data_IF_199764048065
#
_entry.id   IF_199764048065
#
_cell.length_a   1.000
_cell.length_b   1.000
_cell.length_c   1.000
_cell.angle_alpha   90.00
_cell.angle_beta   90.00
_cell.angle_gamma   90.00
#
_symmetry.space_group_name_H-M   'P 1'
#
loop_
_entity.id
_entity.type
_entity.pdbx_description
1 polymer ?
#
# COMPACT_ATOMS: atom_id res chain seq x y z
N UNK A 1 1.04 -18.13 9.53
CA UNK A 1 1.39 -16.89 8.46
C UNK A 1 3.33 -17.60 8.06
N UNK A 2 2.73 -16.98 7.16
CA UNK A 2 3.80 -17.61 5.93
C UNK A 2 4.67 -15.37 5.83
N UNK A 3 5.92 -15.17 6.10
CA UNK A 3 6.51 -14.56 4.95
C UNK A 3 7.14 -14.53 3.49
N UNK A 4 6.96 -13.36 3.36
CA UNK A 4 6.93 -13.39 1.52
C UNK A 4 7.50 -11.99 1.37
N UNK A 5 8.04 -11.84 -0.11
CA UNK A 5 9.17 -10.99 -0.34
C UNK A 5 7.47 -9.55 -0.49
N UNK A 6 7.74 -8.65 -0.29
CA UNK A 6 6.63 -7.45 -0.72
C UNK A 6 5.88 -7.54 -1.80
N UNK A 7 6.77 -8.03 -2.88
CA UNK A 7 6.27 -7.71 -4.38
C UNK A 7 5.67 -8.83 -4.63
N UNK A 8 5.61 -10.06 -3.76
CA UNK A 8 4.97 -10.88 -3.89
C UNK A 8 3.19 -11.17 -3.82
N UNK A 9 3.00 -10.22 -2.26
CA UNK A 9 2.13 -10.02 -2.05
C UNK A 9 1.06 -8.66 -2.77
N UNK A 10 2.06 -7.85 -3.47
CA UNK A 10 1.20 -7.11 -3.86
C UNK A 10 1.18 -7.36 -5.56
N UNK A 11 1.44 -8.52 -5.90
CA UNK A 11 1.41 -9.17 -7.14
C UNK A 11 -0.04 -9.93 -6.55
N UNK A 12 -0.20 -10.44 -5.81
CA UNK A 12 -1.47 -11.48 -5.07
C UNK A 12 -2.48 -10.34 -5.01
N UNK A 13 -2.33 -9.22 -4.20
CA UNK A 13 -3.60 -7.63 -4.50
C UNK A 13 -4.27 -7.74 -5.77
N UNK A 14 -2.57 -7.15 -7.14
CA UNK A 14 -3.16 -6.82 -8.11
C UNK A 14 -4.01 -7.94 -9.09
N UNK A 15 -3.96 -9.26 -8.89
CA UNK A 15 -4.39 -10.26 -8.81
C UNK A 15 -5.82 -10.85 -8.64
N UNK A 16 -6.37 -10.09 -7.54
CA UNK A 16 -7.95 -9.90 -6.93
C UNK A 16 -8.42 -8.53 -6.89
N UNK A 17 -8.26 -8.38 -8.41
CA UNK A 17 -9.04 -7.05 -8.39
C UNK A 17 -10.85 -6.92 -8.20
N UNK A 18 -11.05 -7.88 -7.07
CA UNK A 18 -12.85 -7.58 -7.29
C UNK A 18 -12.92 -6.13 -6.52
N UNK A 19 -13.41 -5.54 -6.73
CA UNK A 19 -13.70 -4.04 -5.68
C UNK A 19 -12.46 -3.45 -5.48
N UNK A 20 -11.40 -2.67 -6.15
CA UNK A 20 -10.26 -2.03 -6.39
C UNK A 20 -10.18 -0.74 -5.25
N UNK A 21 -11.23 -0.23 -4.95
CA UNK A 21 -11.96 0.73 -4.29
C UNK A 21 -12.13 0.87 -2.90
N UNK A 22 -12.13 -0.36 -2.36
CA UNK A 22 -12.45 -0.89 -0.83
C UNK A 22 -11.06 -1.32 -0.31
N UNK A 23 -10.01 -1.06 -0.83
CA UNK A 23 -8.77 -1.03 -0.19
C UNK A 23 -8.35 0.12 0.89
N UNK A 24 -7.65 0.02 1.91
CA UNK A 24 -7.25 1.52 2.93
C UNK A 24 -6.07 1.25 3.35
N UNK A 25 -5.04 1.70 3.84
CA UNK A 25 -3.93 1.85 4.44
C UNK A 25 -3.47 3.03 5.43
N UNK A 26 -2.76 2.14 6.16
CA UNK A 26 -2.04 3.23 7.26
C UNK A 26 -0.66 3.16 7.58
N UNK A 27 0.52 4.06 6.95
CA UNK A 27 1.94 3.75 6.76
C UNK A 27 2.86 4.70 7.56
N UNK A 28 3.75 4.66 7.82
CA UNK A 28 5.20 5.52 8.70
C UNK A 28 5.93 4.68 8.69
N UNK A 29 7.06 5.62 9.58
CA UNK A 29 8.36 5.13 9.71
C UNK A 29 8.15 3.85 11.03
N UNK A 30 9.07 2.78 10.71
CA UNK A 30 9.16 1.93 11.15
C UNK A 30 9.46 2.17 12.98
N UNK A 31 9.02 1.79 13.66
CA UNK A 31 9.49 1.33 15.82
C UNK A 31 10.52 1.72 15.62
N UNK A 32 11.46 1.11 14.91
CA UNK A 32 13.44 0.83 15.18
C UNK A 32 13.42 0.71 13.35
N UNK A 33 15.29 0.96 13.31
CA UNK A 33 15.85 0.34 12.20
C UNK A 33 15.60 1.36 10.81
N UNK A 34 15.96 0.74 9.87
CA UNK A 34 15.93 1.72 8.25
C UNK A 34 14.27 1.19 8.11
N UNK A 35 13.75 2.08 7.41
CA UNK A 35 12.47 1.89 6.49
C UNK A 35 11.49 2.47 6.90
N UNK A 36 9.97 1.77 6.49
CA UNK A 36 8.62 2.09 6.99
C UNK A 36 7.92 0.69 6.87
N UNK A 37 7.10 0.80 7.70
CA UNK A 37 5.97 -0.10 8.34
C UNK A 37 4.51 0.39 7.42
N UNK A 38 3.76 -0.69 6.60
CA UNK A 38 2.65 -0.46 5.83
C UNK A 38 1.31 -1.73 6.20
N UNK A 39 0.55 -1.34 6.45
CA UNK A 39 -0.80 -2.49 6.81
C UNK A 39 -1.26 -1.34 6.22
N UNK A 40 -2.34 -2.27 5.08
CA UNK A 40 -3.49 -2.22 4.03
C UNK A 40 -3.97 -2.99 4.05
N UNK A 41 -5.42 -2.83 4.29
CA UNK A 41 -6.41 -3.93 3.96
C UNK A 41 -7.45 -3.64 3.35
N UNK A 42 -8.43 -4.97 2.99
CA UNK A 42 -9.75 -4.58 2.35
C UNK A 42 -10.40 -5.54 3.07
N UNK A 43 -11.93 -5.28 3.38
CA UNK A 43 -13.00 -5.79 4.54
C UNK A 43 -12.78 -6.99 3.93
N UNK A 44 -13.28 -7.93 2.75
CA UNK A 44 -13.16 -9.20 2.10
C UNK A 44 -12.43 -9.97 1.96
N UNK A 45 -10.99 -9.19 1.83
CA UNK A 45 -10.03 -9.66 1.14
C UNK A 45 -9.03 -10.46 2.24
N UNK A 46 -8.46 -9.26 3.19
CA UNK A 46 -7.80 -9.29 4.42
C UNK A 46 -7.02 -8.14 4.85
N UNK A 47 -5.69 -7.99 5.59
CA UNK A 47 -5.17 -7.32 6.32
C UNK A 47 -4.01 -7.65 6.16
N UNK A 48 -2.84 -7.16 5.22
CA UNK A 48 -1.50 -7.21 5.30
C UNK A 48 -0.57 -6.32 5.83
N UNK A 49 0.03 -7.16 6.27
CA UNK A 49 1.12 -5.83 7.08
C UNK A 49 2.79 -6.29 6.07
N UNK A 50 3.19 -5.47 5.56
CA UNK A 50 4.57 -4.99 5.10
C UNK A 50 5.64 -4.62 6.07
N UNK A 51 6.90 -4.45 5.91
CA UNK A 51 7.56 -3.45 6.20
C UNK A 51 8.52 -3.48 5.29
N UNK A 52 9.11 -1.80 4.51
CA UNK A 52 10.12 -1.83 3.27
C UNK A 52 11.09 -1.22 3.88
N UNK A 53 12.09 -1.11 2.87
CA UNK A 53 13.20 0.28 2.89
C UNK A 53 13.65 0.22 1.66
N UNK A 54 14.45 1.47 1.53
CA UNK A 54 14.77 1.75 0.14
C UNK A 54 16.42 1.42 0.07
N UNK A 55 16.92 0.71 -1.15
CA UNK A 55 18.25 0.09 -0.81
C UNK A 55 18.92 1.11 -1.82
N UNK A 56 17.97 1.79 -2.55
CA UNK A 56 18.69 2.97 -2.78
C UNK A 56 17.19 3.72 -3.74
N UNK A 57 17.45 4.77 -4.69
CA UNK A 57 16.52 5.42 -5.01
C UNK A 57 15.58 4.97 -6.43
N UNK A 58 15.92 4.18 -6.73
CA UNK A 58 15.04 3.09 -7.77
C UNK A 58 14.56 1.33 -7.25
N UNK A 59 15.72 1.18 -5.91
CA UNK A 59 15.31 -0.15 -5.54
C UNK A 59 14.74 -0.17 -3.99
N UNK A 60 13.61 -0.56 -3.97
CA UNK A 60 12.26 -0.51 -2.67
C UNK A 60 12.74 -2.44 -2.74
N UNK A 61 13.07 -2.70 -1.08
CA UNK A 61 12.58 -3.78 -1.11
C UNK A 61 12.28 -4.01 0.46
N UNK A 62 11.57 -5.46 0.37
CA UNK A 62 10.87 -5.57 1.91
C UNK A 62 10.21 -7.04 2.48
N UNK A 63 9.41 -7.00 3.21
CA UNK A 63 9.24 -8.16 3.40
C UNK A 63 7.94 -8.11 3.43
N UNK A 64 6.87 -8.91 3.95
CA UNK A 64 5.49 -9.12 4.80
C UNK A 64 4.82 -10.03 4.62
N UNK A 65 3.37 -10.25 5.21
CA UNK A 65 2.75 -11.47 5.23
C UNK A 65 0.80 -10.76 5.77
N UNK A 66 0.16 -11.91 5.46
CA UNK A 66 -1.12 -11.77 5.55
C UNK A 66 -1.62 -11.95 6.98
N UNK A 67 -1.76 -10.68 7.67
CA UNK A 67 -1.99 -10.79 9.10
C UNK A 67 -3.53 -11.16 9.89
N UNK A 68 -4.61 -10.81 8.81
CA UNK A 68 -5.89 -11.10 8.91
C UNK A 68 -6.66 -11.48 7.90
N UNK A 69 -7.82 -12.23 7.97
CA UNK A 69 -8.28 -12.73 6.74
C UNK A 69 -9.25 -12.19 6.11
N UNK A 70 -10.15 -10.95 7.09
CA UNK A 70 -11.17 -10.16 6.71
C UNK A 70 -10.66 -8.97 7.95
N UNK A 71 -11.34 -7.75 7.53
CA UNK A 71 -10.96 -6.61 8.34
C UNK A 71 -12.70 -6.59 8.73
N UNK A 72 -12.36 -6.96 10.31
CA UNK A 72 -13.53 -6.82 11.09
C UNK A 72 -13.82 -5.41 11.69
N UNK A 73 -15.06 -5.55 12.77
CA UNK A 73 -15.12 -4.25 13.77
C UNK A 73 -14.45 -4.20 14.71
N UNK A 74 -13.26 -4.53 14.72
CA UNK A 74 -12.19 -4.62 15.67
C UNK A 74 -10.99 -3.74 14.83
N UNK A 75 -10.57 -4.56 13.68
CA UNK A 75 -9.45 -3.95 13.17
C UNK A 75 -10.91 -2.67 11.98
N UNK A 76 -11.58 -2.63 11.45
CA UNK A 76 -11.92 -1.38 11.17
C UNK A 76 -11.62 0.16 11.09
N UNK A 77 -11.98 0.42 12.77
CA UNK A 77 -11.76 1.60 13.32
C UNK A 77 -10.37 1.90 12.84
N UNK A 78 -9.06 1.14 12.97
CA UNK A 78 -7.50 1.08 12.89
C UNK A 78 -7.66 1.41 11.53
N UNK A 79 -8.43 1.57 10.35
CA UNK A 79 -7.68 2.22 9.21
C UNK A 79 -8.90 3.33 8.73
N UNK A 80 -7.90 3.96 8.06
CA UNK A 80 -8.85 5.42 7.34
C UNK A 80 -10.49 5.39 6.51
N UNK A 81 -10.89 6.13 6.93
CA UNK A 81 -12.38 6.54 6.34
C UNK A 81 -11.58 7.28 4.95
N UNK A 82 -12.95 7.09 3.85
CA UNK A 82 -13.04 7.77 2.83
C UNK A 82 -12.97 9.43 3.26
N UNK A 83 -12.95 10.16 4.09
CA UNK A 83 -12.75 11.39 4.42
C UNK A 83 -11.70 12.12 4.76
N UNK A 84 -10.64 10.62 4.74
CA UNK A 84 -9.41 10.55 5.05
C UNK A 84 -8.20 11.97 4.05
N UNK A 85 -7.23 12.41 4.62
CA UNK A 85 -6.89 13.20 3.15
C UNK A 85 -5.74 11.84 2.32
N UNK A 86 -5.37 11.59 2.84
CA UNK A 86 -4.53 10.53 1.98
C UNK A 86 -4.84 9.63 1.63
N UNK A 87 -4.35 9.47 -0.24
CA UNK A 87 -4.34 7.95 -0.76
C UNK A 87 -3.39 7.76 -1.40
N UNK A 88 -3.69 6.07 -1.60
CA UNK A 88 -3.01 5.40 -2.42
C UNK A 88 -3.52 4.67 -3.10
N UNK A 89 -2.71 4.23 -4.66
CA UNK A 89 -2.71 3.34 -5.49
C UNK A 89 -1.24 2.32 -5.42
N UNK A 90 -1.83 0.93 -6.17
CA UNK A 90 -1.24 0.25 -6.46
C UNK A 90 -1.08 0.39 -8.26
N UNK A 91 -0.04 0.65 -8.69
CA UNK A 91 -0.16 0.13 -10.47
C UNK A 91 0.66 -1.33 -11.32
N UNK A 92 -0.69 -1.13 -12.05
CA UNK A 92 0.16 -2.05 -12.99
C UNK A 92 0.63 -1.52 -14.14
N UNK A 93 1.63 -2.34 -14.39
CA UNK A 93 1.89 -2.20 -16.06
C UNK A 93 1.04 -2.08 -17.37
N UNK A 94 1.33 -1.53 -17.96
CA UNK A 94 0.49 -2.44 -19.10
C UNK A 94 1.31 -3.55 -19.77
N UNK A 95 0.46 -4.44 -20.95
CA UNK A 95 0.97 -5.66 -20.55
C UNK A 95 1.49 -5.47 -22.27
N UNK A 96 1.32 -4.10 -22.56
CA UNK A 96 1.32 -3.92 -24.56
C UNK A 96 1.49 -2.26 -25.10
N UNK A 97 2.03 -2.24 -26.40
CA UNK A 97 1.38 -1.21 -26.50
C UNK A 97 0.14 -0.61 -27.09
N UNK A 98 -0.70 -1.58 -27.25
CA UNK A 98 -2.35 -1.15 -27.58
C UNK A 98 -2.65 -1.19 -26.19
N UNK A 99 -2.51 -1.93 -25.25
CA UNK A 99 -3.11 -1.84 -23.83
C UNK A 99 -2.55 -0.49 -22.97
N UNK A 100 -1.28 -0.02 -23.11
CA UNK A 100 -0.92 1.87 -23.42
C UNK A 100 -1.93 2.64 -23.95
N UNK A 101 -2.21 2.36 -25.06
CA UNK A 101 -3.03 3.38 -25.73
C UNK A 101 -4.16 3.50 -25.10
N UNK A 102 -5.29 2.17 -25.22
CA UNK A 102 -6.04 2.21 -24.33
C UNK A 102 -6.59 3.18 -23.10
N UNK A 103 -5.25 2.75 -22.10
CA UNK A 103 -5.39 3.10 -20.45
C UNK A 103 -5.27 4.52 -20.88
N UNK A 104 -4.22 5.01 -21.15
CA UNK A 104 -4.16 6.41 -22.02
C UNK A 104 -5.21 7.34 -22.79
N UNK A 105 -5.83 6.85 -23.40
CA UNK A 105 -7.40 7.35 -23.78
C UNK A 105 -8.44 7.26 -22.61
N UNK A 106 -8.67 6.49 -21.98
CA UNK A 106 -9.49 6.44 -21.20
C UNK A 106 -9.30 7.91 -19.78
N UNK A 107 -7.59 7.65 -19.33
CA UNK A 107 -7.28 8.40 -18.39
C UNK A 107 -7.89 10.05 -18.81
N UNK A 108 -7.27 10.13 -20.44
CA UNK A 108 -7.73 11.09 -21.39
C UNK A 108 -9.17 11.62 -21.57
N UNK A 109 -10.17 11.28 -21.38
CA UNK A 109 -11.46 11.27 -21.61
C UNK A 109 -12.14 11.31 -20.42
N UNK A 110 -11.30 10.61 -19.18
CA UNK A 110 -11.75 10.84 -17.68
C UNK A 110 -11.37 12.59 -17.11
N UNK A 111 -10.44 12.80 -17.59
CA UNK A 111 -9.64 14.27 -17.15
C UNK A 111 -10.62 15.39 -18.29
N UNK A 112 -10.95 14.98 -19.03
CA UNK A 112 -11.82 15.75 -20.14
C UNK A 112 -13.39 16.17 -19.53
N UNK A 113 -13.94 14.86 -18.83
CA UNK A 113 -15.37 14.83 -18.48
C UNK A 113 -14.88 15.88 -17.35
N UNK A 114 -14.34 15.60 -15.92
CA UNK A 114 -14.02 16.41 -15.23
C UNK A 114 -13.61 17.66 -15.26
N UNK A 115 -13.02 18.11 -16.08
CA UNK A 115 -13.17 19.43 -16.44
C UNK A 115 -13.61 20.52 -17.22
N UNK A 116 -14.60 19.74 -18.01
CA UNK A 116 -16.26 20.03 -18.17
C UNK A 116 -17.03 20.19 -17.26
N UNK A 117 -17.07 19.43 -16.49
CA UNK A 117 -18.34 19.65 -15.23
C UNK A 117 -17.56 19.58 -13.78
N UNK A 118 -18.51 20.49 -13.06
CA UNK A 118 -18.02 20.53 -11.69
C UNK A 118 -17.94 18.86 -11.00
N UNK A 119 -17.13 18.56 -10.22
CA UNK A 119 -16.34 17.22 -9.83
C UNK A 119 -15.75 17.39 -8.48
N UNK A 120 -16.18 16.21 -7.42
CA UNK A 120 -15.60 16.34 -6.06
C UNK A 120 -13.86 15.34 -6.40
N UNK A 121 -13.00 15.79 -5.75
CA UNK A 121 -12.03 14.91 -5.55
C UNK A 121 -11.90 14.12 -5.29
N UNK A 122 -12.68 13.03 -4.86
CA UNK A 122 -12.80 11.99 -4.74
C UNK A 122 -13.09 10.78 -6.09
N UNK A 123 -14.11 11.83 -7.09
CA UNK A 123 -14.88 11.07 -7.59
C UNK A 123 -14.21 10.86 -9.23
N UNK A 124 -12.79 12.11 -8.72
CA UNK A 124 -11.85 12.29 -9.88
C UNK A 124 -10.71 11.28 -9.24
N UNK A 125 -10.37 11.28 -8.47
CA UNK A 125 -9.51 10.00 -8.16
C UNK A 125 -10.15 8.68 -8.51
N UNK A 126 -11.27 8.44 -8.14
CA UNK A 126 -11.90 6.87 -8.41
C UNK A 126 -11.72 6.58 -9.83
N UNK A 127 -12.03 7.81 -10.34
CA UNK A 127 -12.40 7.63 -11.99
C UNK A 127 -11.37 7.54 -12.65
N UNK A 128 -9.91 8.12 -12.20
CA UNK A 128 -8.53 8.31 -12.49
C UNK A 128 -7.98 6.52 -12.42
N UNK A 129 -7.99 6.09 -11.18
CA UNK A 129 -7.45 5.02 -11.07
C UNK A 129 -8.41 3.80 -11.55
N UNK A 130 -9.93 3.87 -12.24
CA UNK A 130 -10.47 2.82 -12.89
C UNK A 130 -9.63 2.97 -14.27
N UNK A 131 -9.63 4.12 -14.61
CA UNK A 131 -9.05 4.56 -15.61
C UNK A 131 -7.62 3.74 -16.54
N UNK A 132 -6.77 4.03 -15.49
CA UNK A 132 -5.47 3.27 -14.97
C UNK A 132 -5.35 1.97 -14.79
N UNK A 133 -6.64 1.12 -14.65
CA UNK A 133 -6.63 0.15 -14.28
C UNK A 133 -5.81 -0.45 -12.76
N UNK A 134 -5.74 -0.24 -12.20
CA UNK A 134 -5.47 0.36 -10.39
C UNK A 134 -5.64 -0.77 -9.86
N UNK A 135 -5.23 -2.25 -9.29
CA UNK A 135 -5.70 -3.27 -8.96
C UNK A 135 -6.08 -2.82 -7.62
N UNK A 136 -5.51 -2.09 -6.91
CA UNK A 136 -6.01 -1.89 -5.45
C UNK A 136 -5.77 -0.21 -5.42
N UNK A 137 -6.64 0.76 -4.81
CA UNK A 137 -6.50 2.01 -4.37
C UNK A 137 -7.45 2.44 -3.47
N UNK A 138 -7.32 3.79 -2.53
CA UNK A 138 -8.47 4.29 -1.43
C UNK A 138 -7.62 4.89 -0.40
N UNK A 139 -8.38 5.12 0.86
CA UNK A 139 -7.09 6.37 1.70
C UNK A 139 -6.30 5.90 2.12
N UNK A 140 -5.65 6.62 2.88
CA UNK A 140 -4.44 6.44 3.21
C UNK A 140 -4.29 7.57 4.15
N UNK A 141 -3.69 6.62 5.66
CA UNK A 141 -2.90 7.54 6.18
C UNK A 141 -2.14 7.41 6.82
N UNK A 142 -0.84 8.09 6.71
CA UNK A 142 0.54 8.29 6.35
C UNK A 142 1.11 9.89 7.27
N UNK A 143 2.17 9.16 7.72
CA UNK A 143 3.36 10.14 8.61
C UNK A 143 4.61 10.52 7.88
N UNK A 144 5.08 11.79 7.19
CA UNK A 144 6.34 11.45 6.31
C UNK A 144 7.50 11.72 7.45
N UNK A 145 6.74 12.11 8.51
CA UNK A 145 8.23 12.34 9.70
C UNK A 145 8.10 11.49 11.33
N UNK A 146 6.25 10.85 11.16
CA UNK A 146 6.56 9.97 12.03
C UNK A 146 6.12 8.86 11.96
N UNK A 147 4.71 8.76 12.63
CA UNK A 147 4.37 6.96 12.68
C UNK A 147 3.00 7.68 13.37
N UNK A 148 1.74 7.37 12.30
CA UNK A 148 0.70 7.79 13.27
C UNK A 148 -0.43 6.36 14.20
N UNK A 149 -0.99 6.88 14.71
CA UNK A 149 -0.93 6.25 16.19
C UNK A 149 -1.62 5.29 15.81
N UNK A 150 -2.53 4.88 14.83
CA UNK A 150 -3.57 3.69 14.46
C UNK A 150 -2.33 3.06 14.09
N UNK A 151 -1.18 3.14 13.31
CA UNK A 151 -0.40 2.32 13.04
C UNK A 151 0.55 1.71 14.11
N UNK A 152 1.06 2.41 15.01
CA UNK A 152 0.88 1.71 16.61
C UNK A 152 0.36 1.12 17.21
N UNK A 153 -1.10 0.92 16.93
CA UNK A 153 -2.15 0.09 17.33
C UNK A 153 -2.13 -0.67 16.87
N UNK A 154 -2.09 -0.94 15.62
CA UNK A 154 -1.75 -2.49 14.88
C UNK A 154 -1.06 -3.10 14.91
N UNK A 155 0.48 -2.35 14.78
CA UNK A 155 1.64 -3.18 15.54
C UNK A 155 1.15 -4.06 16.71
N UNK A 156 0.54 -2.93 17.67
CA UNK A 156 0.68 -3.75 19.17
C UNK A 156 -0.57 -4.94 18.85
N UNK A 157 -1.18 -4.80 17.90
CA UNK A 157 -2.46 -5.86 17.86
C UNK A 157 -1.53 -7.34 17.58
N UNK A 158 -1.14 -7.07 15.90
CA UNK A 158 0.08 -8.24 15.71
C UNK A 158 1.29 -8.15 16.02
N UNK A 159 1.62 -7.98 17.04
CA UNK A 159 3.25 -8.41 17.92
C UNK A 159 3.65 -9.75 17.57
N UNK A 160 3.28 -10.37 17.16
CA UNK A 160 4.10 -12.04 17.13
C UNK A 160 4.65 -11.66 14.99
N UNK A 161 3.79 -10.86 14.82
CA UNK A 161 3.85 -10.58 12.95
C UNK A 161 4.92 -9.06 13.11
N UNK A 162 4.50 -7.98 13.71
CA UNK A 162 5.80 -7.38 13.76
C UNK A 162 6.87 -7.92 14.15
N UNK A 163 7.34 -8.40 15.24
CA UNK A 163 8.77 -8.66 15.61
C UNK A 163 9.19 -10.16 14.63
N UNK A 164 8.33 -10.90 13.74
CA UNK A 164 8.76 -11.58 12.95
C UNK A 164 9.09 -10.92 11.89
N UNK A 165 8.59 -10.04 11.17
CA UNK A 165 8.75 -9.29 9.64
C UNK A 165 10.29 -8.13 10.27
N UNK A 166 10.22 -7.50 11.33
CA UNK A 166 11.23 -7.01 11.48
C UNK A 166 12.56 -7.89 11.49
N UNK A 167 12.57 -9.02 12.30
CA UNK A 167 13.35 -9.25 12.47
C UNK A 167 14.02 -9.57 10.76
N UNK A 168 13.34 -10.36 10.31
CA UNK A 168 13.24 -10.76 9.01
C UNK A 168 13.91 -9.87 7.55
N UNK A 169 13.43 -8.44 8.16
CA UNK A 169 13.90 -6.96 7.37
C UNK A 169 15.06 -6.51 7.87
N UNK A 170 15.51 -7.13 9.29
CA UNK A 170 16.95 -6.55 9.47
C UNK A 170 18.10 -7.45 8.60
N UNK A 171 17.45 -8.62 8.88
CA UNK A 171 18.74 -9.57 7.90
C UNK A 171 18.54 -9.26 6.63
N UNK A 172 17.49 -8.63 6.02
CA UNK A 172 17.96 -8.39 4.36
C UNK A 172 18.56 -7.12 4.49
N UNK A 173 18.35 -6.51 4.87
CA UNK A 173 19.21 -5.20 5.63
C UNK A 173 20.34 -5.00 5.60
N UNK A 174 21.00 -6.03 6.71
CA UNK A 174 22.56 -6.23 6.78
C UNK A 174 23.12 -7.09 5.66
N UNK A 175 22.52 -8.02 4.83
CA UNK A 175 22.61 -8.67 3.97
C UNK A 175 22.91 -7.33 2.70
N UNK A 176 22.16 -6.44 2.20
CA UNK A 176 22.44 -5.49 1.97
C UNK A 176 23.47 -4.38 1.99
N UNK A 177 23.82 -4.30 3.00
CA UNK A 177 25.22 -3.78 3.79
C UNK A 177 24.60 -1.93 3.46
N UNK A 178 23.43 -1.92 3.59
CA UNK A 178 22.69 -0.56 3.63
C UNK A 178 22.59 0.09 4.83
N UNK A 179 22.96 -0.65 6.50
CA UNK A 179 22.50 0.10 7.13
C UNK A 179 24.57 0.59 7.97
N UNK A 180 25.21 0.63 7.07
CA UNK A 180 26.78 0.64 7.34
C UNK A 180 27.12 1.91 6.61
N UNK A 181 27.24 2.78 7.51
CA UNK A 181 27.74 4.10 7.38
C UNK A 181 29.15 4.38 6.40
N UNK A 182 29.30 5.14 6.13
CA UNK A 182 31.16 5.11 5.37
C UNK A 182 31.87 5.42 6.66
N UNK A 183 32.90 4.71 6.83
CA UNK A 183 34.19 4.12 7.61
C UNK A 183 35.36 5.13 6.83
#
# INVERSE_FOLDING_TARGET
MRVRDWDDILADVASDSTDPDGWRAVAGTRRGGLGEDLYFGHPSVGLYHLKTYAKNPRDLRGVGAQVARSVDDELDPLLPDADSDGRFAVRSAPEDEEHAEEMATRLTETLRVHAEAPTDPDHLFEDVMEAVESPAFGPMEYEFDGRPDELDELSDTFDQAEELLTSELDDLIEDDDVDRGFH
#
